data_IF_038158410831
#
_entry.id   IF_038158410831
#
_cell.length_a   1.000
_cell.length_b   1.000
_cell.length_c   1.000
_cell.angle_alpha   90.00
_cell.angle_beta   90.00
_cell.angle_gamma   90.00
#
_symmetry.space_group_name_H-M   'P 1'
#
loop_
_entity.id
_entity.type
_entity.pdbx_description
1 polymer ?
#
# COMPACT_ATOMS: atom_id res chain seq x y z
N UNK A 1 1.23 -30.79 -8.13
CA UNK A 1 1.06 -30.04 -8.98
C UNK A 1 2.96 -29.58 -7.86
N UNK A 2 4.02 -29.63 -8.47
CA UNK A 2 4.63 -29.38 -7.37
C UNK A 2 4.93 -27.91 -6.89
N UNK A 3 5.66 -27.81 -5.48
CA UNK A 3 5.66 -26.00 -5.14
C UNK A 3 6.23 -24.98 -6.16
N UNK A 4 7.13 -25.79 -6.72
CA UNK A 4 8.16 -24.92 -8.29
C UNK A 4 6.97 -24.81 -9.53
N UNK A 5 6.17 -25.21 -9.53
CA UNK A 5 5.18 -24.85 -10.50
C UNK A 5 4.25 -24.03 -9.81
N UNK A 6 4.14 -23.89 -9.05
CA UNK A 6 3.08 -22.49 -8.14
C UNK A 6 3.82 -21.43 -8.53
N UNK A 7 5.16 -22.06 -7.91
CA UNK A 7 5.81 -20.31 -7.38
C UNK A 7 6.31 -19.88 -9.22
N UNK A 8 6.25 -20.47 -9.93
CA UNK A 8 6.28 -19.91 -11.36
C UNK A 8 5.21 -19.14 -11.94
N UNK A 9 4.15 -19.89 -11.51
CA UNK A 9 2.77 -19.49 -12.33
C UNK A 9 2.41 -17.89 -11.30
N UNK A 10 2.71 -17.99 -9.85
CA UNK A 10 2.92 -17.02 -9.49
C UNK A 10 3.30 -15.61 -9.98
N UNK A 11 4.82 -15.97 -10.30
CA UNK A 11 5.86 -14.90 -10.81
C UNK A 11 5.15 -14.46 -12.17
N UNK A 12 5.27 -15.06 -13.13
CA UNK A 12 4.36 -15.09 -14.03
C UNK A 12 3.67 -14.08 -13.99
N UNK A 13 2.04 -14.23 -13.51
CA UNK A 13 0.94 -13.57 -12.85
C UNK A 13 1.38 -12.17 -12.39
N UNK A 14 2.52 -12.15 -11.32
CA UNK A 14 3.25 -10.97 -11.11
C UNK A 14 3.87 -10.06 -12.24
N UNK A 15 4.48 -10.40 -13.04
CA UNK A 15 5.10 -9.82 -14.37
C UNK A 15 4.25 -9.81 -14.94
N UNK A 16 2.86 -10.23 -15.75
CA UNK A 16 2.04 -9.95 -16.35
C UNK A 16 1.47 -8.96 -16.25
N UNK A 17 1.20 -8.44 -14.61
CA UNK A 17 0.45 -7.54 -13.66
C UNK A 17 1.54 -6.49 -13.74
N UNK A 18 2.56 -6.49 -13.58
CA UNK A 18 3.71 -5.67 -13.53
C UNK A 18 3.71 -5.03 -14.98
N UNK A 19 4.03 -5.94 -16.10
CA UNK A 19 4.25 -5.38 -17.70
C UNK A 19 3.38 -5.12 -18.08
N UNK A 20 2.26 -4.71 -17.72
CA UNK A 20 0.92 -3.41 -18.33
C UNK A 20 0.94 -2.28 -17.78
N UNK A 21 2.88 -1.87 -17.35
CA UNK A 21 2.67 -0.03 -17.67
C UNK A 21 2.66 0.63 -18.31
N UNK A 22 1.65 1.72 -18.14
CA UNK A 22 1.25 2.63 -19.12
C UNK A 22 2.97 3.27 -18.90
N UNK A 23 3.09 3.36 -20.10
CA UNK A 23 4.37 3.90 -20.54
C UNK A 23 4.49 5.61 -20.47
N UNK A 24 2.85 5.87 -20.15
CA UNK A 24 2.89 7.31 -19.55
C UNK A 24 3.35 8.10 -18.55
N UNK A 25 4.36 7.33 -18.08
CA UNK A 25 5.22 8.10 -16.79
C UNK A 25 5.76 9.39 -16.69
N UNK A 26 5.51 9.94 -18.04
CA UNK A 26 5.80 11.69 -17.90
C UNK A 26 4.31 12.66 -16.70
N UNK A 27 5.40 12.99 -16.09
CA UNK A 27 5.19 14.17 -14.96
C UNK A 27 3.73 14.26 -14.65
N UNK A 28 3.44 12.88 -14.21
CA UNK A 28 2.00 12.63 -13.53
C UNK A 28 2.29 13.63 -11.29
N UNK A 29 1.74 14.51 -11.56
CA UNK A 29 1.61 14.79 -10.33
C UNK A 29 0.75 13.91 -9.05
N UNK A 30 1.33 13.66 -8.05
CA UNK A 30 1.04 12.81 -7.00
C UNK A 30 0.08 13.44 -5.81
N UNK A 31 -1.18 13.02 -5.76
CA UNK A 31 -1.47 13.59 -4.44
C UNK A 31 -0.72 13.26 -3.00
N UNK A 32 -0.79 14.42 -2.01
CA UNK A 32 0.04 14.00 -1.06
C UNK A 32 -0.13 13.28 0.19
N UNK A 33 -1.41 12.72 0.15
CA UNK A 33 -1.92 11.83 0.87
C UNK A 33 -1.23 10.17 0.33
N UNK A 34 -1.19 10.21 -1.18
CA UNK A 34 -1.05 8.66 -1.80
C UNK A 34 0.60 8.88 -1.68
N UNK A 35 1.37 9.65 -1.42
CA UNK A 35 3.04 10.09 -1.44
C UNK A 35 3.10 9.22 -0.22
N UNK A 36 2.81 9.93 0.90
CA UNK A 36 3.14 9.65 1.90
C UNK A 36 2.46 7.95 2.69
N UNK A 37 1.74 7.70 2.12
CA UNK A 37 0.93 6.33 1.97
C UNK A 37 1.65 5.05 1.31
N UNK A 38 2.60 5.63 0.34
CA UNK A 38 2.91 4.71 -0.50
C UNK A 38 4.35 4.79 -0.16
N UNK A 39 5.00 5.66 0.32
CA UNK A 39 6.20 5.77 1.26
C UNK A 39 6.07 5.16 3.01
N UNK A 40 5.04 4.64 3.14
CA UNK A 40 4.95 3.94 4.17
C UNK A 40 4.92 4.32 5.32
N UNK A 41 4.84 6.24 5.75
CA UNK A 41 4.55 6.63 6.87
C UNK A 41 3.09 6.30 7.76
N UNK A 42 2.44 6.25 6.36
CA UNK A 42 0.91 5.98 7.28
C UNK A 42 -0.36 5.77 6.23
N UNK A 43 -1.64 6.00 7.05
CA UNK A 43 -2.62 5.23 6.10
C UNK A 43 -2.98 6.80 5.29
N UNK A 44 -3.85 6.89 4.51
CA UNK A 44 -4.28 7.64 3.63
C UNK A 44 -4.94 8.93 4.29
N UNK A 45 -6.04 8.58 5.09
CA UNK A 45 -6.46 9.10 6.21
C UNK A 45 -5.70 9.87 7.27
N UNK A 46 -4.65 9.07 7.73
CA UNK A 46 -3.99 9.70 8.88
C UNK A 46 -2.97 10.88 8.09
N UNK A 47 -2.62 10.68 6.76
CA UNK A 47 -1.56 11.64 5.98
C UNK A 47 -2.71 12.98 5.86
N UNK A 48 -3.85 13.14 5.41
CA UNK A 48 -4.63 14.08 5.90
C UNK A 48 -4.50 14.71 6.97
N UNK A 49 -4.85 14.27 7.85
CA UNK A 49 -5.02 14.75 9.60
C UNK A 49 -3.19 15.32 9.44
N UNK A 50 -2.56 14.99 9.24
CA UNK A 50 -1.19 15.06 9.88
C UNK A 50 -1.00 16.45 8.41
N UNK A 51 -1.22 16.71 7.31
CA UNK A 51 -1.27 18.00 6.35
C UNK A 51 -1.90 18.78 6.68
N UNK A 52 -3.61 18.65 7.37
CA UNK A 52 -3.98 19.45 8.18
C UNK A 52 -3.94 20.17 9.22
N UNK A 53 -2.99 19.29 10.35
CA UNK A 53 -2.28 20.02 11.14
C UNK A 53 -0.74 20.65 11.02
N UNK A 54 -0.66 20.72 9.29
CA UNK A 54 1.14 21.43 8.57
C UNK A 54 2.06 21.11 9.48
N UNK A 55 1.96 19.66 10.15
CA UNK A 55 3.33 18.71 10.02
C UNK A 55 4.34 18.22 8.67
N UNK A 56 3.26 18.76 7.48
CA UNK A 56 3.71 17.88 6.57
C UNK A 56 3.96 19.48 5.70
N UNK A 57 5.37 19.41 4.88
CA UNK A 57 5.87 20.29 3.70
C UNK A 57 5.68 19.96 3.12
N UNK A 58 6.38 20.65 1.69
CA UNK A 58 6.79 20.45 0.17
C UNK A 58 7.80 21.34 0.02
N UNK A 59 8.80 21.49 -0.29
CA UNK A 59 10.01 22.02 -0.92
C UNK A 59 9.85 23.01 0.21
N UNK A 60 9.88 22.91 1.50
CA UNK A 60 9.69 23.68 2.61
C UNK A 60 8.66 24.82 3.22
N UNK A 61 7.27 24.77 2.33
CA UNK A 61 5.95 24.96 1.99
C UNK A 61 5.38 24.01 2.79
N UNK A 62 4.41 24.71 3.74
CA UNK A 62 2.97 24.01 3.97
C UNK A 62 2.58 23.85 2.77
N UNK A 63 1.94 22.71 3.00
CA UNK A 63 0.82 22.09 1.81
C UNK A 63 -0.33 21.78 2.34
N UNK A 64 -1.26 21.61 1.55
CA UNK A 64 -2.95 21.54 1.73
C UNK A 64 -3.23 20.31 1.47
N UNK A 65 -4.79 19.85 2.28
CA UNK A 65 -5.03 18.25 2.05
C UNK A 65 -5.68 18.68 0.62
N UNK A 66 -4.99 16.95 -0.21
CA UNK A 66 -5.71 16.85 -1.85
C UNK A 66 -4.83 17.38 -2.59
N UNK A 67 -3.93 18.48 -2.08
CA UNK A 67 -3.03 19.03 -3.05
C UNK A 67 -2.21 17.93 -3.96
N UNK A 68 -1.73 18.29 -4.80
CA UNK A 68 -0.59 17.54 -5.58
C UNK A 68 0.89 18.00 -5.62
N UNK A 69 1.85 16.78 -5.62
CA UNK A 69 2.98 17.63 -5.76
C UNK A 69 3.83 17.01 -6.93
N UNK A 70 4.72 17.28 -7.24
CA UNK A 70 6.10 16.79 -7.90
C UNK A 70 6.78 16.10 -7.87
N UNK A 71 6.94 15.22 -8.94
CA UNK A 71 7.63 13.43 -8.63
C UNK A 71 8.79 13.06 -8.10
N UNK A 72 9.74 14.58 -8.19
CA UNK A 72 10.72 15.21 -7.73
C UNK A 72 10.85 16.25 -6.42
N UNK A 73 9.18 16.26 -5.74
CA UNK A 73 9.15 17.10 -4.44
C UNK A 73 9.78 16.91 -3.68
N UNK A 74 10.99 17.60 -2.33
CA UNK A 74 10.86 17.08 -1.33
C UNK A 74 10.25 17.55 -0.22
N UNK A 75 9.41 15.76 0.41
CA UNK A 75 8.10 16.02 1.00
C UNK A 75 8.76 15.89 2.32
N UNK A 76 8.62 16.52 3.65
CA UNK A 76 9.15 16.49 5.30
C UNK A 76 7.75 15.91 5.82
N UNK A 77 8.27 15.16 6.52
CA UNK A 77 7.07 15.29 7.98
C UNK A 77 7.88 15.42 9.13
N UNK A 78 7.06 16.49 9.85
CA UNK A 78 8.06 17.29 10.86
C UNK A 78 9.87 17.95 10.71
N UNK A 79 9.65 18.24 9.72
CA UNK A 79 11.21 18.92 9.32
C UNK A 79 11.80 17.89 8.75
N UNK A 80 11.90 16.34 9.10
CA UNK A 80 12.35 15.27 8.48
C UNK A 80 12.25 14.72 6.95
N UNK A 81 12.86 14.51 6.39
CA UNK A 81 12.76 13.96 4.42
C UNK A 81 12.22 12.45 5.20
N UNK A 82 10.74 12.65 3.93
CA UNK A 82 10.08 11.28 3.55
C UNK A 82 10.82 10.87 2.49
N UNK A 83 11.39 9.60 2.92
CA UNK A 83 12.51 8.44 1.92
C UNK A 83 10.65 7.52 1.27
N UNK A 84 10.97 7.54 0.25
CA UNK A 84 10.13 6.84 -0.59
C UNK A 84 10.48 5.10 -0.75
N UNK A 85 9.49 4.04 -0.23
CA UNK A 85 10.21 2.92 0.02
C UNK A 85 10.21 2.06 -1.50
N UNK A 86 11.31 1.77 -1.60
CA UNK A 86 11.75 1.13 -3.14
C UNK A 86 11.64 -0.21 -3.37
N UNK A 87 11.59 -0.70 -2.20
CA UNK A 87 10.58 -2.31 -2.02
C UNK A 87 9.85 -2.52 -2.22
N UNK A 88 9.48 -3.48 -3.27
CA UNK A 88 7.64 -4.27 -3.80
C UNK A 88 7.59 -5.02 -3.36
N UNK A 89 6.39 -5.13 -1.87
CA UNK A 89 6.13 -6.37 -1.70
C UNK A 89 4.50 -6.50 -2.24
N UNK A 90 4.90 -7.68 -2.41
CA UNK A 90 3.35 -8.90 -2.82
C UNK A 90 3.95 -10.01 -2.03
N UNK A 91 2.89 -10.20 -0.89
CA UNK A 91 2.77 -11.01 -0.02
C UNK A 91 1.42 -12.28 0.01
N UNK A 92 1.79 -13.48 -0.15
CA UNK A 92 0.85 -14.49 -0.58
C UNK A 92 0.65 -15.06 1.10
N UNK A 93 -0.28 -14.65 1.76
CA UNK A 93 -0.30 -15.27 3.02
C UNK A 93 -2.14 -15.92 3.37
N UNK A 94 -1.58 -17.34 4.05
CA UNK A 94 -2.98 -18.18 3.95
C UNK A 94 -3.61 -17.80 5.68
N UNK A 95 -4.64 -16.96 5.72
CA UNK A 95 -5.04 -16.49 6.88
C UNK A 95 -5.57 -17.47 7.47
N UNK A 96 -5.39 -17.61 8.56
CA UNK A 96 -5.79 -18.69 9.89
C UNK A 96 -7.35 -17.80 10.49
N UNK A 97 -8.48 -18.27 10.67
CA UNK A 97 -9.87 -17.97 11.61
C UNK A 97 -9.57 -16.96 12.48
N UNK A 98 -10.37 -16.42 13.21
CA UNK A 98 -9.79 -15.80 14.57
C UNK A 98 -9.06 -14.17 13.72
N UNK A 99 -8.65 -14.05 12.73
CA UNK A 99 -7.87 -12.77 12.70
C UNK A 99 -8.50 -11.66 11.28
N UNK A 100 -8.85 -10.84 11.90
CA UNK A 100 -9.39 -9.36 11.27
C UNK A 100 -8.85 -9.02 9.93
N UNK A 101 -8.80 -8.90 9.08
CA UNK A 101 -8.23 -8.39 7.61
C UNK A 101 -8.54 -6.69 7.79
N UNK A 102 -7.89 -6.22 8.47
CA UNK A 102 -7.84 -5.02 8.74
C UNK A 102 -6.25 -4.41 8.94
N UNK A 103 -5.89 -3.26 9.11
CA UNK A 103 -5.18 -2.40 9.30
C UNK A 103 -5.06 -1.15 10.65
N UNK A 104 -6.09 -1.81 11.19
CA UNK A 104 -6.29 -1.04 12.35
C UNK A 104 -6.62 -1.62 13.26
N UNK A 105 -5.87 -1.31 13.88
CA UNK A 105 -6.53 -2.44 15.10
C UNK A 105 -8.16 -1.70 15.96
N UNK A 106 -8.84 -2.98 16.30
CA UNK A 106 -10.36 -2.47 17.06
C UNK A 106 -10.21 -3.23 18.02
N UNK A 107 -10.45 -2.80 19.06
CA UNK A 107 -10.88 -3.50 20.56
C UNK A 107 -9.24 -4.77 20.57
N UNK A 108 -9.48 -5.66 21.06
CA UNK A 108 -8.78 -6.68 21.75
C UNK A 108 -9.12 -7.69 20.44
N UNK A 109 -8.67 -7.51 19.14
CA UNK A 109 -8.49 -7.88 18.08
C UNK A 109 -7.31 -8.33 17.57
N UNK A 110 -6.72 -9.02 16.89
CA UNK A 110 -5.75 -9.40 16.26
C UNK A 110 -6.26 -8.87 14.58
N UNK A 111 -5.34 -8.01 14.05
CA UNK A 111 -5.28 -7.72 12.81
C UNK A 111 -4.16 -8.49 11.76
N UNK A 112 -4.43 -8.95 10.56
CA UNK A 112 -3.64 -9.73 10.11
C UNK A 112 -2.39 -8.93 9.44
N UNK A 113 -2.23 -7.66 9.86
CA UNK A 113 -0.96 -6.80 9.48
C UNK A 113 -0.09 -7.27 11.03
N UNK A 114 -0.81 -7.12 11.81
CA UNK A 114 -0.25 -7.34 13.46
C UNK A 114 0.33 -8.83 13.56
N UNK A 115 -0.12 -9.81 12.97
CA UNK A 115 -0.12 -11.25 12.83
C UNK A 115 1.00 -11.54 12.14
N UNK A 116 1.42 -10.77 10.91
CA UNK A 116 2.07 -10.70 10.08
C UNK A 116 3.72 -10.25 10.39
N UNK A 117 3.24 -9.18 10.99
CA UNK A 117 4.15 -8.15 11.46
C UNK A 117 5.62 -7.79 10.35
N UNK A 118 4.89 -7.55 8.81
CA UNK A 118 6.33 -7.73 8.18
C UNK A 118 6.85 -6.05 8.09
N UNK A 119 8.49 -6.24 7.96
CA UNK A 119 8.93 -4.70 8.48
C UNK A 119 8.59 -3.67 7.71
N UNK A 120 8.00 -3.54 6.52
CA UNK A 120 7.40 -2.49 5.73
C UNK A 120 5.66 -2.02 6.05
N UNK A 121 5.02 -1.17 5.91
CA UNK A 121 3.62 -1.21 5.87
C UNK A 121 2.77 -2.21 4.58
N UNK A 122 2.31 -3.33 5.05
CA UNK A 122 1.47 -3.77 3.96
C UNK A 122 0.11 -3.50 4.45
N UNK A 123 -0.73 -4.01 3.47
CA UNK A 123 -1.83 -3.95 3.59
C UNK A 123 -2.73 -5.27 2.50
N UNK A 124 -3.99 -5.98 2.94
CA UNK A 124 -5.05 -6.47 2.41
C UNK A 124 -5.35 -6.40 0.94
N UNK A 125 -5.30 -7.25 0.14
CA UNK A 125 -5.86 -6.67 -0.84
C UNK A 125 -7.53 -7.69 -1.30
N UNK A 126 -8.24 -6.71 -0.79
CA UNK A 126 -9.46 -7.54 -0.48
C UNK A 126 -9.96 -8.17 1.28
N UNK A 127 -10.69 -8.81 1.30
CA UNK A 127 -10.83 -9.00 2.94
C UNK A 127 -11.44 -10.27 2.69
N UNK A 128 -11.09 -11.61 3.81
CA UNK A 128 -12.03 -12.35 4.51
C UNK A 128 -12.88 -11.98 6.03
N UNK A 129 -13.52 -12.34 6.00
CA UNK A 129 -13.89 -12.51 7.33
C UNK A 129 -13.01 -13.19 8.52
N UNK A 130 -13.59 -12.71 9.75
CA UNK A 130 -12.65 -12.62 10.55
C UNK A 130 -12.62 -14.47 11.07
N UNK A 131 -13.79 -15.20 10.38
CA UNK A 131 -14.44 -16.74 11.02
C UNK A 131 -13.76 -17.36 9.69
N UNK A 132 -13.44 -16.85 8.84
CA UNK A 132 -13.44 -17.36 7.48
C UNK A 132 -11.78 -17.32 7.35
N UNK A 133 -10.76 -18.46 6.41
CA UNK A 133 -9.82 -19.04 6.52
C UNK A 133 -9.64 -19.11 5.00
N UNK A 134 -8.32 -18.71 4.58
CA UNK A 134 -8.08 -18.92 2.87
C UNK A 134 -6.91 -18.08 2.45
N UNK A 135 -6.71 -17.93 1.00
CA UNK A 135 -5.62 -17.19 0.68
C UNK A 135 -5.86 -15.60 0.54
N UNK A 136 -4.55 -14.99 1.29
CA UNK A 136 -5.03 -13.36 1.32
C UNK A 136 -3.48 -12.48 0.51
N UNK A 137 -3.87 -11.74 -0.68
CA UNK A 137 -2.77 -11.35 -0.87
C UNK A 137 -2.66 -9.80 0.29
N UNK A 138 -1.73 -9.64 0.43
CA UNK A 138 -0.86 -8.21 1.08
C UNK A 138 0.10 -7.89 -0.02
N UNK A 139 0.09 -6.07 0.02
CA UNK A 139 1.04 -5.53 -0.50
C UNK A 139 1.50 -4.13 -0.03
N UNK A 140 2.42 -3.49 -0.67
CA UNK A 140 2.63 -2.16 -0.16
C UNK A 140 2.25 -1.26 -1.49
N UNK A 141 1.63 -1.76 -2.71
CA UNK A 141 1.60 -1.43 -3.56
C UNK A 141 0.29 -0.66 -3.46
N UNK A 142 -0.18 0.53 -3.30
CA UNK A 142 -1.80 0.93 -3.78
C UNK A 142 -2.18 0.73 -5.37
N UNK A 143 -1.64 0.95 -6.24
CA UNK A 143 -2.30 0.89 -7.68
C UNK A 143 -2.48 -0.50 -7.81
N UNK A 144 -1.50 -1.53 -7.44
CA UNK A 144 -1.26 -2.67 -7.68
C UNK A 144 -3.02 -3.63 -7.32
N UNK A 145 -2.81 -2.83 -6.51
CA UNK A 145 -4.40 -3.32 -5.50
C UNK A 145 -6.05 -2.94 -6.11
N UNK A 146 -5.21 -1.53 -7.29
CA UNK A 146 -6.20 -0.86 -7.58
C UNK A 146 -6.65 -1.78 -8.85
N UNK A 147 -5.68 -2.59 -9.56
CA UNK A 147 -5.91 -2.70 -10.95
C UNK A 147 -5.93 -4.73 -10.61
N UNK A 148 -6.14 -5.38 -9.21
CA UNK A 148 -6.48 -6.15 -9.11
C UNK A 148 -8.16 -6.31 -8.73
N UNK A 149 -8.53 -5.22 -8.25
CA UNK A 149 -9.79 -5.44 -7.65
C UNK A 149 -10.94 -4.51 -8.96
N UNK A 150 -9.98 -4.00 -10.00
CA UNK A 150 -11.25 -3.24 -10.84
C UNK A 150 -11.82 -4.56 -11.35
N UNK A 151 -13.25 -4.62 -11.52
CA UNK A 151 -14.08 -5.40 -12.14
C UNK A 151 -14.10 -4.89 -13.68
N UNK A 152 -13.51 -5.75 -14.91
CA UNK A 152 -13.40 -5.47 -15.76
C UNK A 152 -12.09 -5.82 -16.67
N UNK A 153 -10.81 -6.37 -15.94
CA UNK A 153 -10.04 -6.85 -16.42
C UNK A 153 -9.74 -8.20 -17.00
N UNK A 154 -11.32 -8.72 -17.21
CA UNK A 154 -10.94 -9.78 -17.48
C UNK A 154 -11.79 -10.16 -18.99
#
# INVERSE_FOLDING_TARGET
MTKTAVADRLKKIYNEIMSGKDQTENLKTIRINKYLSSAGVCSRREADRLTDSGRVTVNGHKIGTGEKIEPDAVVCLDGVPVKKTEEQVLLLFYKPRGIVCSTRKQFNETTVTEYINYPVRIYPVGRLDRESEGLLLLTNQGDLVNRIMRAGNY
#
